data_IF_786681019474
#
_entry.id   IF_786681019474
#
_cell.length_a   1.000
_cell.length_b   1.000
_cell.length_c   1.000
_cell.angle_alpha   90.00
_cell.angle_beta   90.00
_cell.angle_gamma   90.00
#
_symmetry.space_group_name_H-M   'P 1'
#
loop_
_entity.id
_entity.type
_entity.pdbx_description
1 polymer ?
#
# COMPACT_ATOMS: atom_id res chain seq x y z
N UNK A 1 -27.07 -5.76 25.89
CA UNK A 1 -26.90 -5.09 24.11
C UNK A 1 -25.39 -5.11 24.47
N UNK A 2 -24.77 -5.83 24.15
CA UNK A 2 -22.72 -5.27 24.52
C UNK A 2 -22.25 -4.99 22.97
N UNK A 3 -21.90 -3.63 22.56
CA UNK A 3 -21.05 -3.51 21.54
C UNK A 3 -20.20 -3.94 20.96
N UNK A 4 -19.84 -4.25 20.24
CA UNK A 4 -18.49 -4.57 19.57
C UNK A 4 -17.48 -3.33 19.34
N UNK A 5 -16.65 -3.54 19.46
CA UNK A 5 -15.39 -2.89 19.47
C UNK A 5 -14.03 -4.22 18.41
N UNK A 6 -14.00 -3.51 17.64
CA UNK A 6 -12.99 -4.29 16.51
C UNK A 6 -11.64 -4.32 17.25
N UNK A 7 -11.26 -5.66 17.50
CA UNK A 7 -9.93 -6.15 17.94
C UNK A 7 -8.71 -5.55 17.27
N UNK A 8 -8.55 -4.22 16.81
CA UNK A 8 -7.20 -4.34 16.39
C UNK A 8 -6.17 -2.96 17.06
N UNK A 9 -6.49 -2.69 18.57
CA UNK A 9 -5.70 -2.43 19.56
C UNK A 9 -5.38 -3.23 20.73
N UNK A 10 -4.21 -2.98 20.84
CA UNK A 10 -3.53 -3.47 21.96
C UNK A 10 -2.75 -4.14 21.66
N UNK A 11 -0.98 -3.43 21.72
CA UNK A 11 0.05 -3.75 21.95
C UNK A 11 1.29 -2.20 21.73
N UNK A 12 1.73 -1.67 23.05
CA UNK A 12 2.46 -1.05 23.05
C UNK A 12 3.63 -1.81 23.77
N UNK A 13 5.02 -2.05 23.50
CA UNK A 13 6.29 -1.80 23.95
C UNK A 13 7.92 -2.27 23.73
N UNK A 14 8.50 -1.46 24.03
CA UNK A 14 9.75 -1.40 24.14
C UNK A 14 10.54 -2.36 23.19
N UNK A 15 11.77 -2.59 22.78
CA UNK A 15 12.51 -2.85 21.85
C UNK A 15 13.89 -3.96 22.15
N UNK A 16 13.62 -5.20 21.57
CA UNK A 16 14.71 -6.00 21.96
C UNK A 16 14.20 -6.86 20.12
N UNK A 17 15.24 -7.80 19.54
CA UNK A 17 15.12 -8.64 18.26
C UNK A 17 13.76 -9.42 18.10
N UNK A 18 13.39 -9.35 17.13
CA UNK A 18 12.12 -9.94 16.93
C UNK A 18 11.60 -11.54 16.65
N UNK A 19 11.90 -12.28 18.00
CA UNK A 19 11.60 -13.45 17.57
C UNK A 19 10.17 -14.07 17.49
N UNK A 20 10.23 -13.80 16.09
CA UNK A 20 8.69 -14.58 15.53
C UNK A 20 8.18 -15.59 16.63
N UNK A 21 7.14 -15.52 16.82
CA UNK A 21 6.54 -16.55 17.56
C UNK A 21 5.73 -17.99 16.85
N UNK A 22 5.54 -18.78 17.03
CA UNK A 22 4.70 -20.10 16.98
C UNK A 22 3.99 -20.10 15.35
N UNK A 23 3.84 -21.56 15.23
CA UNK A 23 3.51 -22.16 14.30
C UNK A 23 2.43 -21.72 13.20
N UNK A 24 1.44 -20.60 14.05
CA UNK A 24 0.11 -20.25 13.89
C UNK A 24 0.66 -19.26 12.51
N UNK A 25 1.90 -18.59 12.55
CA UNK A 25 2.36 -17.65 11.38
C UNK A 25 2.90 -18.52 10.30
N UNK A 26 3.27 -19.78 10.45
CA UNK A 26 3.66 -20.57 9.61
C UNK A 26 2.21 -21.37 8.76
N UNK A 27 1.48 -21.34 9.35
CA UNK A 27 0.08 -22.03 9.28
C UNK A 27 -0.74 -21.00 8.54
N UNK A 28 -0.82 -19.56 8.74
CA UNK A 28 -1.00 -18.51 7.71
C UNK A 28 -0.53 -18.65 6.76
N UNK A 29 0.96 -18.56 6.57
CA UNK A 29 1.17 -18.98 5.10
C UNK A 29 1.35 -20.10 4.59
N UNK A 30 0.98 -21.03 4.87
CA UNK A 30 0.80 -22.36 4.26
C UNK A 30 -0.91 -22.42 3.86
N UNK A 31 -1.58 -21.67 4.44
CA UNK A 31 -2.95 -21.36 4.03
C UNK A 31 -2.97 -20.16 2.89
N UNK A 32 -2.06 -19.32 2.82
CA UNK A 32 -1.77 -18.18 1.56
C UNK A 32 -1.56 -19.06 -0.03
N UNK A 33 -1.00 -20.17 0.65
CA UNK A 33 -0.91 -21.02 -0.91
C UNK A 33 -2.36 -21.77 -1.27
N UNK A 34 -3.35 -21.14 -0.60
CA UNK A 34 -4.64 -22.22 -0.72
C UNK A 34 -5.63 -21.46 -1.09
N UNK A 35 -5.86 -20.37 -0.69
CA UNK A 35 -6.71 -19.38 -1.34
C UNK A 35 -6.47 -18.44 -2.11
N UNK A 36 -6.86 -17.34 -2.64
CA UNK A 36 -6.64 -16.41 -3.51
C UNK A 36 -6.82 -15.29 -2.50
N UNK A 37 -5.71 -14.75 -2.13
CA UNK A 37 -5.34 -13.32 -1.41
C UNK A 37 -5.98 -12.30 -1.79
N UNK A 38 -6.80 -11.21 -0.68
CA UNK A 38 -7.06 -9.96 -0.64
C UNK A 38 -6.15 -9.00 -0.95
N UNK A 39 -6.46 -8.15 -1.59
CA UNK A 39 -5.83 -6.87 -1.10
C UNK A 39 -5.50 -6.32 0.33
N UNK A 40 -6.61 -6.82 1.04
CA UNK A 40 -6.02 -6.40 2.48
C UNK A 40 -5.46 -7.56 3.45
N UNK A 41 -5.46 -8.54 2.62
CA UNK A 41 -4.32 -9.85 3.24
C UNK A 41 -2.98 -9.26 2.87
N UNK A 42 -2.71 -8.64 1.82
CA UNK A 42 -1.33 -8.46 1.04
C UNK A 42 -1.39 -7.15 2.22
N UNK A 43 -1.67 -6.20 2.24
CA UNK A 43 -1.53 -4.85 3.32
C UNK A 43 -1.23 -5.63 4.55
N UNK A 44 -2.05 -6.48 5.05
CA UNK A 44 -2.05 -7.10 6.72
C UNK A 44 -0.42 -7.68 6.77
N UNK A 45 -0.19 -7.73 5.77
CA UNK A 45 0.85 -9.33 6.10
C UNK A 45 2.19 -8.30 5.92
N UNK A 46 2.14 -6.94 5.14
CA UNK A 46 3.37 -6.23 4.77
C UNK A 46 3.35 -5.10 6.04
N UNK A 47 2.28 -4.77 6.76
CA UNK A 47 2.47 -4.04 8.08
C UNK A 47 2.68 -4.81 9.22
N UNK A 48 2.62 -6.24 8.83
CA UNK A 48 2.89 -7.08 10.11
C UNK A 48 4.63 -7.19 9.70
N UNK A 49 5.11 -7.46 8.93
CA UNK A 49 6.55 -7.91 8.51
C UNK A 49 7.66 -6.68 8.13
N UNK A 50 6.82 -5.74 7.79
CA UNK A 50 7.91 -4.63 7.70
C UNK A 50 7.08 -3.59 8.85
N UNK A 51 6.83 -3.41 9.79
CA UNK A 51 5.60 -2.53 10.35
C UNK A 51 6.69 -1.36 10.78
N UNK A 52 8.26 -1.55 10.64
CA UNK A 52 9.22 -0.05 10.70
C UNK A 52 9.34 0.41 9.58
N UNK A 53 8.95 0.19 8.04
CA UNK A 53 8.92 0.49 6.45
C UNK A 53 8.10 0.98 5.91
N UNK A 54 6.84 0.52 6.60
CA UNK A 54 5.45 1.07 6.25
C UNK A 54 4.44 1.17 6.83
N UNK A 55 4.02 2.40 6.48
CA UNK A 55 1.96 2.68 6.93
C UNK A 55 1.30 3.20 6.21
N UNK A 56 0.37 2.24 6.65
CA UNK A 56 -1.47 2.20 6.05
C UNK A 56 -2.02 3.35 6.60
N UNK A 57 -2.80 4.28 5.70
CA UNK A 57 -3.70 4.76 6.04
C UNK A 57 -5.23 4.08 6.10
N UNK A 58 -6.18 4.99 7.06
CA UNK A 58 -7.63 4.14 6.87
C UNK A 58 -8.03 4.14 5.51
N UNK A 59 -7.87 5.17 4.93
CA UNK A 59 -8.18 5.26 3.11
C UNK A 59 -7.66 4.12 2.46
N UNK A 60 -6.74 3.50 2.79
CA UNK A 60 -6.02 2.65 2.00
C UNK A 60 -6.73 1.21 2.21
N UNK A 61 -7.05 1.02 3.16
CA UNK A 61 -7.66 -0.31 4.15
C UNK A 61 -9.35 -0.03 3.34
N UNK A 62 -9.62 0.78 3.45
CA UNK A 62 -11.17 0.84 3.16
C UNK A 62 -11.29 0.71 0.93
N UNK A 63 -9.90 1.39 0.44
CA UNK A 63 -10.07 1.08 -1.31
C UNK A 63 -9.67 -0.10 -1.44
N UNK A 64 -8.58 -1.09 -0.61
CA UNK A 64 -8.87 -2.58 -0.66
C UNK A 64 -9.54 -3.15 -0.92
N UNK A 65 -10.36 -2.81 0.46
CA UNK A 65 -11.93 -3.72 1.27
C UNK A 65 -13.06 -3.60 -0.15
N UNK A 66 -12.98 -2.40 -0.73
CA UNK A 66 -13.76 -1.87 -2.27
C UNK A 66 -13.44 -2.68 -3.33
N UNK A 67 -11.78 -3.16 -3.02
CA UNK A 67 -11.55 -4.10 -4.56
C UNK A 67 -11.76 -5.24 -4.30
N UNK A 68 -12.36 -5.77 -3.20
CA UNK A 68 -12.18 -6.89 -3.16
C UNK A 68 -12.66 -8.51 -4.44
N UNK A 69 -12.85 -8.07 -4.94
CA UNK A 69 -13.23 -8.35 -6.94
C UNK A 69 -11.96 -8.65 -7.82
N UNK A 70 -10.67 -7.90 -6.89
CA UNK A 70 -9.65 -7.82 -7.98
C UNK A 70 -8.98 -9.20 -7.96
N UNK A 71 -8.82 -9.49 -9.18
CA UNK A 71 -8.02 -10.97 -9.47
C UNK A 71 -6.85 -11.13 -9.88
N UNK A 72 -5.72 -10.31 -10.18
CA UNK A 72 -4.54 -9.82 -9.82
C UNK A 72 -4.01 -9.70 -8.45
N UNK A 73 -4.41 -10.21 -7.46
CA UNK A 73 -3.94 -10.00 -6.27
C UNK A 73 -2.40 -10.50 -6.04
N UNK A 74 -1.96 -11.76 -6.50
CA UNK A 74 -0.67 -11.74 -6.23
C UNK A 74 0.55 -10.99 -7.25
N UNK A 75 0.27 -10.48 -8.18
CA UNK A 75 0.88 -9.32 -8.71
C UNK A 75 1.24 -8.07 -8.17
N UNK A 76 -0.62 -7.66 -7.34
CA UNK A 76 -0.14 -6.51 -6.65
C UNK A 76 0.70 -6.79 -5.30
N UNK A 77 0.52 -8.04 -5.10
CA UNK A 77 1.63 -8.38 -3.82
C UNK A 77 2.73 -7.97 -4.26
N UNK A 78 3.24 -8.53 -5.32
CA UNK A 78 5.03 -8.72 -5.65
C UNK A 78 5.68 -7.24 -5.73
N UNK A 79 4.48 -6.48 -6.50
CA UNK A 79 4.90 -5.28 -6.43
C UNK A 79 4.89 -4.24 -5.06
N UNK A 80 4.12 -4.50 -4.15
CA UNK A 80 3.50 -4.10 -2.49
C UNK A 80 4.85 -4.79 -1.91
N UNK A 81 5.37 -5.37 -2.29
CA UNK A 81 6.42 -6.35 -1.28
C UNK A 81 8.09 -5.69 -1.64
N UNK A 82 8.16 -5.67 -3.25
CA UNK A 82 9.14 -4.77 -3.72
C UNK A 82 9.33 -3.33 -3.55
N UNK A 83 7.66 -2.41 -3.05
CA UNK A 83 7.98 -1.59 -2.65
C UNK A 83 8.63 -0.88 -1.18
N UNK A 84 8.36 -1.88 -0.77
CA UNK A 84 8.56 -1.87 1.02
C UNK A 84 10.39 -2.30 1.02
N UNK A 85 10.44 -3.35 0.10
CA UNK A 85 11.59 -4.21 0.04
C UNK A 85 13.20 -2.91 -0.29
N UNK A 86 13.26 -3.82 -1.62
CA UNK A 86 13.73 -2.61 -2.82
C UNK A 86 14.07 -1.29 -2.73
N UNK A 87 12.70 -1.12 -3.34
CA UNK A 87 12.68 0.52 -3.37
C UNK A 87 13.09 1.41 -1.60
N UNK A 88 12.26 0.83 -0.90
CA UNK A 88 12.33 1.23 0.21
C UNK A 88 14.28 1.88 0.63
N UNK A 89 14.69 0.03 0.68
CA UNK A 89 16.41 0.51 0.56
C UNK A 89 17.00 1.30 -0.08
N UNK A 90 16.77 1.53 -1.35
CA UNK A 90 16.69 2.74 -2.49
C UNK A 90 16.81 4.43 -1.65
N UNK A 91 15.73 4.55 -1.41
CA UNK A 91 15.22 5.62 -0.33
C UNK A 91 15.62 5.91 0.68
N UNK A 92 15.75 4.96 1.41
CA UNK A 92 16.92 4.86 2.72
C UNK A 92 18.20 5.28 2.20
N UNK A 93 19.03 4.79 1.19
CA UNK A 93 20.44 5.01 0.65
C UNK A 93 20.48 6.64 0.18
N UNK A 94 19.52 7.58 -0.01
CA UNK A 94 19.47 8.31 -0.35
C UNK A 94 19.61 8.98 -2.04
N UNK A 95 18.94 7.64 -2.36
CA UNK A 95 18.48 7.41 -4.01
C UNK A 95 17.31 8.40 -4.31
N UNK A 96 17.15 8.78 -5.19
CA UNK A 96 15.45 9.72 -5.60
C UNK A 96 14.55 8.44 -5.78
N UNK A 97 13.70 9.15 -6.78
CA UNK A 97 12.34 8.13 -7.62
C UNK A 97 12.76 7.92 -8.80
N UNK A 98 13.83 8.51 -9.43
CA UNK A 98 14.57 7.63 -10.41
C UNK A 98 15.10 6.24 -11.13
N UNK A 99 15.57 5.76 -9.24
CA UNK A 99 15.72 4.49 -9.40
C UNK A 99 14.07 3.69 -9.36
N UNK A 100 12.97 4.13 -9.14
CA UNK A 100 11.62 3.45 -9.02
C UNK A 100 11.23 2.44 -10.22
N UNK A 101 11.85 2.71 -11.38
CA UNK A 101 11.46 2.37 -12.80
C UNK A 101 12.64 1.34 -13.21
N UNK A 102 13.40 1.34 -12.13
CA UNK A 102 14.21 0.14 -12.39
C UNK A 102 13.73 -1.49 -11.80
N UNK A 103 13.09 -0.76 -10.33
CA UNK A 103 12.83 -1.68 -9.89
C UNK A 103 11.23 -2.30 -10.18
N UNK A 104 10.53 -1.18 -10.63
CA UNK A 104 8.74 -1.91 -11.19
C UNK A 104 8.65 -1.70 -13.07
N UNK A 105 9.66 -1.24 -13.59
CA UNK A 105 9.48 -0.72 -15.26
C UNK A 105 8.51 0.13 -15.11
N UNK A 106 7.15 -0.46 -16.04
CA UNK A 106 5.98 0.25 -16.57
C UNK A 106 5.21 0.38 -15.23
N UNK A 107 5.25 -0.77 -14.29
CA UNK A 107 4.10 -0.57 -13.47
C UNK A 107 4.20 0.92 -12.32
N UNK A 108 5.32 1.57 -12.57
CA UNK A 108 5.54 2.52 -11.81
C UNK A 108 5.19 3.67 -12.60
N UNK A 109 4.47 4.89 -12.00
CA UNK A 109 4.07 6.19 -12.45
C UNK A 109 4.94 7.17 -11.38
N UNK A 110 6.09 8.27 -11.52
CA UNK A 110 6.30 9.15 -10.41
C UNK A 110 5.18 10.36 -10.60
N UNK A 111 4.36 10.29 -11.22
CA UNK A 111 3.33 11.36 -11.29
C UNK A 111 2.36 11.17 -11.75
N UNK A 112 0.88 12.06 -11.88
CA UNK A 112 -0.42 11.34 -12.14
C UNK A 112 -0.36 12.33 -13.93
N UNK A 113 -0.92 12.26 -14.92
CA UNK A 113 -1.15 12.87 -16.05
C UNK A 113 -1.42 14.60 -16.00
N UNK A 114 -1.16 15.03 -16.73
CA UNK A 114 -1.04 16.63 -16.41
C UNK A 114 -2.74 16.73 -16.48
N UNK A 115 -3.47 16.62 -16.97
CA UNK A 115 -5.05 16.13 -16.89
C UNK A 115 -5.54 16.07 -15.10
N UNK A 116 -5.30 14.79 -14.84
CA UNK A 116 -5.23 15.15 -13.11
C UNK A 116 -4.60 16.57 -12.35
N UNK A 117 -3.38 16.41 -12.82
CA UNK A 117 -2.49 17.68 -11.91
C UNK A 117 -3.05 19.28 -12.31
N UNK A 118 -3.88 19.41 -13.33
CA UNK A 118 -4.57 20.31 -13.48
C UNK A 118 -5.92 20.44 -13.01
N UNK A 119 -6.78 19.11 -12.63
CA UNK A 119 -7.65 19.37 -12.30
C UNK A 119 -7.84 18.89 -10.93
N UNK A 120 -8.42 19.95 -9.85
CA UNK A 120 -8.53 20.35 -8.24
C UNK A 120 -9.69 19.25 -7.96
N UNK A 121 -10.43 18.68 -8.52
CA UNK A 121 -11.44 17.38 -8.01
C UNK A 121 -10.60 16.19 -8.15
N UNK A 122 -9.86 16.04 -8.94
CA UNK A 122 -8.87 14.61 -9.23
C UNK A 122 -7.54 14.84 -8.34
N UNK A 123 -7.10 15.84 -8.08
CA UNK A 123 -5.97 16.45 -7.12
C UNK A 123 -6.21 15.60 -5.58
N UNK A 124 -7.70 16.40 -5.65
CA UNK A 124 -8.16 16.21 -4.17
C UNK A 124 -8.64 14.57 -3.86
N UNK A 125 -8.75 13.95 -4.73
CA UNK A 125 -9.12 12.02 -4.39
C UNK A 125 -7.80 11.51 -4.16
N UNK A 126 -6.58 12.50 -4.51
CA UNK A 126 -5.33 11.76 -4.54
C UNK A 126 -4.59 12.47 -3.15
N UNK A 127 -5.16 13.14 -2.48
CA UNK A 127 -4.93 14.36 -1.36
C UNK A 127 -5.79 13.25 -0.08
N UNK A 128 -4.45 12.67 0.91
CA UNK A 128 -4.69 11.93 1.91
C UNK A 128 -4.11 12.85 3.19
N UNK A 129 -5.07 12.35 4.41
CA UNK A 129 -4.21 12.96 5.81
C UNK A 129 -3.34 11.43 6.12
N UNK A 130 -2.79 12.54 6.62
CA UNK A 130 -1.48 11.96 7.41
C UNK A 130 -0.67 12.82 8.24
N UNK A 131 -0.38 12.80 9.97
CA UNK A 131 0.38 13.62 10.44
C UNK A 131 -0.44 14.69 10.67
N UNK A 132 -1.53 14.58 10.94
CA UNK A 132 -2.50 16.03 10.44
C UNK A 132 -1.92 16.87 9.58
N UNK A 133 -1.91 16.45 8.58
CA UNK A 133 -1.27 16.93 7.32
C UNK A 133 -2.25 16.41 5.89
N UNK A 134 -2.69 17.07 4.96
CA UNK A 134 -3.23 16.56 3.69
C UNK A 134 -2.07 16.27 2.54
N UNK A 135 -1.89 15.02 2.43
CA UNK A 135 -0.46 15.04 1.72
C UNK A 135 -1.24 14.92 0.09
N UNK A 136 -1.06 15.21 -0.21
CA UNK A 136 -0.79 14.43 -2.33
C UNK A 136 0.08 13.59 -2.39
N UNK A 137 -0.42 12.15 -2.84
CA UNK A 137 0.39 11.67 -3.78
C UNK A 137 -0.32 11.06 -5.09
N UNK A 138 0.67 11.76 -5.43
CA UNK A 138 0.28 11.49 -7.31
C UNK A 138 1.40 10.47 -7.87
N UNK A 139 2.47 9.95 -6.81
CA UNK A 139 3.15 8.61 -6.97
C UNK A 139 2.25 7.50 -6.97
N UNK A 140 2.25 6.73 -8.06
CA UNK A 140 1.39 4.93 -8.11
C UNK A 140 1.85 3.86 -8.00
N UNK A 141 1.75 2.84 -7.81
CA UNK A 141 1.90 1.82 -8.98
C UNK A 141 0.60 1.46 -9.78
N UNK A 142 0.80 0.18 -10.73
CA UNK A 142 -0.31 0.30 -11.32
C UNK A 142 -0.07 -1.23 -12.39
N UNK A 143 -1.57 -1.68 -11.88
CA UNK A 143 -1.77 -2.98 -12.66
C UNK A 143 -2.95 -3.01 -13.65
N UNK A 144 -2.77 -3.15 -14.78
CA UNK A 144 -4.29 -3.03 -15.75
C UNK A 144 -4.42 -1.81 -16.52
N UNK A 145 -5.14 -1.39 -17.59
CA UNK A 145 -5.47 -0.29 -18.13
C UNK A 145 -7.10 0.17 -18.05
N UNK A 146 -7.12 1.08 -17.91
CA UNK A 146 -8.95 1.46 -17.38
C UNK A 146 -9.97 0.38 -18.34
N UNK A 147 -11.02 0.45 -17.15
CA UNK A 147 -12.45 0.55 -17.62
C UNK A 147 -12.47 -1.04 -16.63
N UNK A 148 -11.62 -2.38 -15.92
CA UNK A 148 -12.05 -3.17 -15.08
C UNK A 148 -11.52 -2.98 -13.83
N UNK A 149 -12.94 -2.65 -12.73
CA UNK A 149 -12.56 -2.73 -11.62
C UNK A 149 -11.83 -4.36 -11.01
N UNK A 150 -11.84 -5.51 -11.60
CA UNK A 150 -11.36 -6.57 -11.50
C UNK A 150 -9.78 -6.84 -12.07
N UNK A 151 -9.97 -5.87 -12.69
CA UNK A 151 -7.92 -6.20 -13.52
C UNK A 151 -7.33 -4.98 -13.62
N UNK A 152 -7.71 -3.70 -13.10
CA UNK A 152 -7.25 -2.54 -12.36
C UNK A 152 -6.85 -2.16 -11.04
N UNK A 153 -5.93 -2.46 -10.81
CA UNK A 153 -5.25 -1.86 -9.16
C UNK A 153 -4.01 -1.17 -9.27
N UNK A 154 -4.23 0.33 -8.64
CA UNK A 154 -3.68 1.42 -8.32
C UNK A 154 -3.52 1.46 -6.80
N UNK A 155 -1.82 1.95 -6.54
CA UNK A 155 -2.06 2.24 -5.14
C UNK A 155 -1.02 3.27 -5.18
N UNK A 156 -1.43 4.42 -4.58
CA UNK A 156 -1.20 5.72 -4.40
C UNK A 156 -0.09 5.67 -3.00
N UNK A 157 1.13 6.59 -2.83
CA UNK A 157 2.10 6.15 -1.98
C UNK A 157 2.56 7.28 -1.71
N UNK A 158 3.41 7.91 -0.95
CA UNK A 158 4.57 8.66 -0.79
C UNK A 158 5.95 8.09 0.07
N UNK A 159 6.90 9.55 0.54
CA UNK A 159 7.81 8.64 1.23
C UNK A 159 7.83 9.31 2.23
N UNK A 160 8.33 8.99 3.20
CA UNK A 160 8.45 10.35 4.75
C UNK A 160 9.79 10.08 5.09
N UNK A 161 10.64 10.63 4.40
CA UNK A 161 12.20 10.61 4.61
C UNK A 161 12.39 10.78 6.29
N UNK A 162 11.78 11.58 7.02
CA UNK A 162 11.87 11.77 8.01
C UNK A 162 11.59 10.83 8.88
N UNK A 163 10.64 10.04 8.80
CA UNK A 163 10.54 8.96 9.70
C UNK A 163 10.98 7.63 9.04
N UNK A 164 11.50 7.61 7.88
CA UNK A 164 11.96 6.50 7.12
C UNK A 164 10.69 5.59 6.77
N UNK A 165 9.56 5.94 6.84
CA UNK A 165 8.47 5.25 5.88
C UNK A 165 7.91 5.30 4.98
N UNK A 166 6.92 3.94 4.04
CA UNK A 166 5.92 4.52 3.20
C UNK A 166 5.03 4.51 3.28
N UNK A 167 4.19 5.41 2.76
CA UNK A 167 2.89 6.00 3.15
C UNK A 167 1.83 5.73 2.37
N UNK A 168 1.28 4.99 2.85
CA UNK A 168 0.50 4.23 1.76
C UNK A 168 -0.96 5.14 1.83
N UNK A 169 -1.64 5.94 0.93
CA UNK A 169 -3.06 6.59 0.92
C UNK A 169 -4.07 5.95 0.57
N UNK A 170 -3.76 4.64 -1.18
CA UNK A 170 -4.93 4.16 -1.79
C UNK A 170 -4.31 3.25 -2.28
N UNK A 171 -5.00 1.89 -2.53
CA UNK A 171 -4.77 0.56 -2.52
C UNK A 171 -5.90 -0.35 -3.13
N UNK A 172 -6.12 -0.21 -4.74
CA UNK A 172 -7.69 -0.56 -5.30
C UNK A 172 -7.68 -0.16 -5.97
N UNK A 173 -9.23 0.07 -6.86
CA UNK A 173 -9.66 0.61 -8.01
C UNK A 173 -8.62 1.83 -8.68
N UNK A 174 -8.89 2.35 -9.75
CA UNK A 174 -8.48 3.63 -10.30
C UNK A 174 -9.39 4.98 -9.62
N UNK A 175 -8.75 5.64 -9.46
CA UNK A 175 -9.22 6.99 -9.10
C UNK A 175 -9.78 7.86 -10.19
N UNK A 176 -10.81 7.53 -10.79
CA UNK A 176 -11.75 8.40 -11.73
C UNK A 176 -12.22 9.89 -11.22
N UNK A 177 -12.06 10.89 -11.85
CA UNK A 177 -12.14 12.07 -11.95
C UNK A 177 -13.44 12.96 -12.08
N UNK A 178 -14.09 11.43 -13.31
CA UNK A 178 -15.02 11.71 -14.31
C UNK A 178 -16.59 12.40 -13.23
#
# INVERSE_FOLDING_TARGET
>A
MKKSESACFRFITTHGPISLPNDEFRQAIYRLHQTKLTLNDGLCILKQIFPERIVILPSAWKSAAEAARFERTPQAFDLLWKLVTDYWEMLVAGQGNHVARQIFGDDFAATESETVQHNTRARRLRTFSYNGQEIEMLMHLRLGRKESIAQTWRTHFTWDAERKVIVIGHCGKHLDHD
#
